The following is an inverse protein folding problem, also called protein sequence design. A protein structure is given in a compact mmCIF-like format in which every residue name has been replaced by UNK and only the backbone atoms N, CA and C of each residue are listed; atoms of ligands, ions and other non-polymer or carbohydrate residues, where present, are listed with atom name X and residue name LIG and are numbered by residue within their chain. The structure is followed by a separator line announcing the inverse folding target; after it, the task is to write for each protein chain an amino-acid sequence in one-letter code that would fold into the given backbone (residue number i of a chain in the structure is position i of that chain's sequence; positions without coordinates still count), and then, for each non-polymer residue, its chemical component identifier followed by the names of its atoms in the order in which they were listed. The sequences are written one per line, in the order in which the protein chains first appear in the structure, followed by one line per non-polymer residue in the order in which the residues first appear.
data_IF_707527544839
#
_entry.id   IF_707527544839
#
_cell.length_a   1.000
_cell.length_b   1.000
_cell.length_c   1.000
_cell.angle_alpha   90.00
_cell.angle_beta   90.00
_cell.angle_gamma   90.00
#
_symmetry.space_group_name_H-M   'P 1'
#
loop_
_entity.id
_entity.type
_entity.pdbx_description
1 polymer ?
#
# COMPACT_ATOMS: atom_id res chain seq x y z
N UNK A 1 -27.71 -14.12 0.72
CA UNK A 1 -26.14 -13.52 0.73
C UNK A 1 -25.20 -15.23 0.33
N UNK A 2 -24.19 -15.23 -0.28
CA UNK A 2 -23.56 -16.19 -0.44
C UNK A 2 -21.63 -15.56 0.08
N UNK A 3 -21.38 -16.34 0.32
CA UNK A 3 -19.50 -15.68 0.95
C UNK A 3 -18.53 -16.69 0.56
N UNK A 4 -17.90 -16.44 -0.20
CA UNK A 4 -16.94 -17.29 -0.71
C UNK A 4 -15.31 -17.18 -0.48
N UNK A 5 -14.71 -17.93 -0.52
CA UNK A 5 -12.57 -17.71 -0.65
C UNK A 5 -12.69 -17.76 -2.45
N UNK A 6 -11.84 -16.90 -2.44
CA UNK A 6 -11.44 -17.10 -4.31
C UNK A 6 -9.81 -16.83 -4.39
N UNK A 7 -9.44 -17.84 -4.58
CA UNK A 7 -7.80 -17.63 -4.93
C UNK A 7 -7.00 -16.91 -5.86
N UNK A 8 -7.98 -16.46 -6.98
CA UNK A 8 -8.00 -16.28 -8.43
C UNK A 8 -9.26 -15.03 -8.77
N UNK A 9 -8.95 -14.23 -8.08
CA UNK A 9 -10.69 -13.34 -7.99
C UNK A 9 -10.49 -12.52 -9.54
N UNK A 10 -11.43 -11.88 -10.11
CA UNK A 10 -11.13 -10.86 -10.77
C UNK A 10 -10.34 -9.55 -10.48
N UNK A 11 -10.01 -9.04 -11.17
CA UNK A 11 -9.49 -7.97 -11.27
C UNK A 11 -10.35 -6.53 -11.14
N UNK A 12 -11.52 -6.76 -11.98
CA UNK A 12 -12.67 -6.23 -11.69
C UNK A 12 -12.87 -6.22 -10.41
N UNK A 13 -13.67 -7.46 -9.74
CA UNK A 13 -14.52 -7.24 -8.27
C UNK A 13 -12.99 -6.90 -7.59
N UNK A 14 -11.95 -7.20 -7.47
CA UNK A 14 -11.00 -6.46 -6.31
C UNK A 14 -11.07 -5.09 -6.52
N UNK A 15 -11.29 -4.55 -8.04
CA UNK A 15 -11.45 -3.19 -7.99
C UNK A 15 -12.71 -2.52 -7.81
N UNK A 16 -13.75 -3.05 -7.42
CA UNK A 16 -15.06 -2.23 -7.05
C UNK A 16 -14.90 -2.30 -5.93
N UNK A 17 -14.29 -3.66 -4.67
CA UNK A 17 -14.26 -3.65 -3.24
C UNK A 17 -13.23 -2.03 -3.11
N UNK A 18 -12.23 -2.20 -3.61
CA UNK A 18 -10.89 -1.06 -3.35
C UNK A 18 -11.73 -0.03 -3.36
N UNK A 19 -12.58 0.67 -4.85
CA UNK A 19 -12.88 2.13 -4.77
C UNK A 19 -13.94 2.51 -3.89
N UNK A 20 -14.96 1.23 -3.56
CA UNK A 20 -16.31 1.13 -2.76
C UNK A 20 -15.30 1.52 -1.23
N UNK A 21 -14.40 0.98 -0.87
CA UNK A 21 -13.75 1.28 0.25
C UNK A 21 -13.22 2.77 0.02
N UNK A 22 -12.56 3.46 -0.70
CA UNK A 22 -11.66 4.62 -0.74
C UNK A 22 -12.77 6.22 -0.56
N UNK A 23 -13.78 5.47 -1.96
CA UNK A 23 -15.04 6.34 -1.89
C UNK A 23 -15.51 6.65 -0.36
N UNK A 24 -15.90 5.79 0.09
CA UNK A 24 -16.36 6.00 1.88
C UNK A 24 -15.62 6.51 2.56
N UNK A 25 -14.16 6.03 2.96
CA UNK A 25 -13.27 6.84 3.42
C UNK A 25 -12.89 8.06 3.07
N UNK A 26 -12.99 8.65 1.70
CA UNK A 26 -13.01 9.87 1.46
C UNK A 26 -13.94 10.73 1.67
N UNK A 27 -15.54 10.28 1.79
CA UNK A 27 -16.19 10.93 2.24
C UNK A 27 -16.17 11.08 3.57
N UNK A 28 -16.16 10.35 4.42
CA UNK A 28 -16.11 10.44 5.85
C UNK A 28 -15.09 11.26 6.42
N UNK A 29 -13.60 11.13 5.71
CA UNK A 29 -12.49 12.21 6.58
C UNK A 29 -12.18 12.82 5.97
N UNK A 30 -12.84 13.43 5.15
CA UNK A 30 -11.98 14.46 3.80
C UNK A 30 -10.73 14.74 3.82
N UNK A 31 -10.31 13.80 3.97
CA UNK A 31 -8.33 13.85 3.90
C UNK A 31 -8.29 12.97 2.39
N UNK A 32 -8.28 13.78 1.47
CA UNK A 32 -7.67 13.22 -0.33
C UNK A 32 -6.30 12.64 0.17
N UNK A 33 -5.48 12.81 0.93
CA UNK A 33 -3.99 12.45 1.74
C UNK A 33 -4.10 10.77 0.84
N UNK A 34 -3.46 10.51 -0.27
CA UNK A 34 -2.89 9.45 -1.07
C UNK A 34 -1.95 8.44 -0.33
N UNK A 35 -1.64 7.61 -0.50
CA UNK A 35 -0.85 6.54 -0.39
C UNK A 35 0.56 6.86 -1.32
N UNK A 36 1.30 7.33 -0.71
CA UNK A 36 2.74 7.69 -1.22
C UNK A 36 3.78 6.54 -0.94
N UNK A 37 3.92 6.26 -2.24
CA UNK A 37 5.11 4.70 -1.84
C UNK A 37 6.77 5.51 -1.12
N UNK A 38 7.18 4.77 -0.04
CA UNK A 38 8.17 4.96 0.34
C UNK A 38 9.35 3.46 -0.40
N UNK A 39 10.68 3.75 -0.67
CA UNK A 39 11.40 2.98 -1.10
C UNK A 39 12.61 3.73 -0.99
N UNK A 40 13.66 3.19 0.38
CA UNK A 40 14.61 3.69 0.99
C UNK A 40 15.81 2.35 0.57
N UNK A 41 16.84 2.59 0.37
CA UNK A 41 18.00 1.59 -0.07
C UNK A 41 19.72 1.91 0.20
N UNK A 42 19.85 1.39 1.71
CA UNK A 42 21.16 1.23 1.47
C UNK A 42 22.31 0.46 0.89
N UNK A 43 23.26 1.22 0.02
CA UNK A 43 24.26 0.82 -0.84
C UNK A 43 25.47 1.43 -0.47
N UNK A 44 26.43 0.52 -0.93
CA UNK A 44 27.58 0.12 -0.65
C UNK A 44 28.28 1.28 -1.99
N UNK A 45 29.99 1.36 -1.84
CA UNK A 45 30.47 2.19 -2.91
C UNK A 45 30.11 1.60 -4.55
N UNK A 46 30.38 0.88 -4.59
CA UNK A 46 29.75 0.26 -5.95
C UNK A 46 28.62 0.37 -6.24
N UNK A 47 27.34 0.94 -5.37
CA UNK A 47 26.14 1.27 -6.15
C UNK A 47 25.11 -0.49 -5.72
N UNK A 48 25.82 -1.02 -5.29
CA UNK A 48 24.38 -2.56 -4.53
C UNK A 48 23.84 -2.72 -3.01
N UNK A 49 23.02 -2.82 -3.60
CA UNK A 49 21.56 -2.82 -2.26
C UNK A 49 21.94 -3.60 -1.50
N UNK A 50 22.39 -3.01 -0.13
CA UNK A 50 22.72 -3.68 0.87
C UNK A 50 21.85 -4.18 1.71
N UNK A 51 21.13 -2.95 2.23
CA UNK A 51 19.81 -2.99 3.10
C UNK A 51 18.87 -1.94 2.60
N UNK A 52 17.11 -1.91 2.98
CA UNK A 52 16.56 -0.91 2.93
C UNK A 52 15.58 -1.09 3.29
N UNK A 53 14.20 0.00 3.24
CA UNK A 53 13.35 0.20 3.61
C UNK A 53 11.88 0.44 2.80
N UNK A 54 10.87 -0.71 2.79
CA UNK A 54 9.84 -0.86 1.72
C UNK A 54 8.42 -0.18 2.36
N UNK A 55 7.68 0.31 1.86
CA UNK A 55 6.61 0.82 2.45
C UNK A 55 5.84 2.16 2.16
N UNK A 56 5.02 2.91 2.82
CA UNK A 56 4.31 4.12 2.22
C UNK A 56 4.14 4.96 3.72
N UNK A 57 3.97 6.07 3.14
CA UNK A 57 3.28 7.42 4.39
C UNK A 57 2.12 7.43 3.28
N UNK A 58 0.84 7.90 4.25
CA UNK A 58 -0.71 8.17 4.49
C UNK A 58 -1.17 8.49 5.47
N UNK A 59 -2.14 9.78 5.73
CA UNK A 59 -3.08 9.94 6.55
C UNK A 59 -1.71 10.40 7.91
N UNK A 60 -0.98 10.72 7.58
CA UNK A 60 0.46 11.40 8.54
C UNK A 60 1.27 10.22 9.03
N UNK A 61 0.56 8.93 8.84
CA UNK A 61 1.09 8.12 9.33
C UNK A 61 2.73 6.86 8.35
N UNK A 62 3.61 6.40 8.93
CA UNK A 62 4.39 5.59 8.11
C UNK A 62 3.96 3.83 7.82
N UNK A 63 4.16 3.66 7.15
CA UNK A 63 3.35 1.93 7.12
C UNK A 63 5.00 1.20 6.29
N UNK A 64 5.90 0.52 7.16
CA UNK A 64 6.83 -0.75 6.71
C UNK A 64 6.28 -1.74 6.26
N UNK A 65 6.42 -2.28 5.26
CA UNK A 65 5.96 -3.56 4.42
C UNK A 65 7.22 -4.42 4.72
N UNK A 66 8.33 -4.06 4.28
CA UNK A 66 10.03 -4.93 4.83
C UNK A 66 10.85 -3.76 5.24
N UNK A 67 11.65 -4.15 6.11
CA UNK A 67 12.81 -3.89 6.54
C UNK A 67 14.06 -4.53 6.55
N UNK A 68 14.74 -4.39 6.18
CA UNK A 68 16.19 -5.44 6.47
C UNK A 68 17.17 -4.19 6.16
N UNK A 69 18.47 -4.97 7.09
CA UNK A 69 19.52 -4.02 7.79
C UNK A 69 20.64 -5.13 7.62
#
# INVERSE_FOLDING_TARGET
MHISVENDADEKDVSIVRRGMGDFNEAHTGVSDRFERLQIFVRDDEGTVRGGLLGGTYWGWLYISILWL
#
